data_IF_253209220554
#
_entry.id   IF_253209220554
#
_cell.length_a   1.000
_cell.length_b   1.000
_cell.length_c   1.000
_cell.angle_alpha   90.00
_cell.angle_beta   90.00
_cell.angle_gamma   90.00
#
_symmetry.space_group_name_H-M   'P 1'
#
loop_
_entity.id
_entity.type
_entity.pdbx_description
1 polymer ?
#
# COMPACT_ATOMS: atom_id res chain seq x y z
N UNK A 1 15.67 5.84 4.11
CA UNK A 1 15.62 7.42 4.59
C UNK A 1 15.93 8.92 4.04
N UNK A 2 16.80 8.78 3.31
CA UNK A 2 17.51 9.72 2.17
C UNK A 2 16.25 10.36 1.25
N UNK A 3 15.64 9.30 0.79
CA UNK A 3 14.28 10.12 0.17
C UNK A 3 12.81 10.73 0.74
N UNK A 4 13.05 10.08 2.05
CA UNK A 4 12.08 10.60 2.84
C UNK A 4 12.70 11.83 3.35
N UNK A 5 13.87 12.58 3.75
CA UNK A 5 14.21 13.38 4.46
C UNK A 5 14.49 14.31 3.05
N UNK A 6 14.77 14.50 2.10
CA UNK A 6 15.19 14.84 1.34
C UNK A 6 13.78 15.00 -0.52
N UNK A 7 12.98 14.31 0.08
CA UNK A 7 11.55 14.52 -0.57
C UNK A 7 10.28 14.85 0.03
N UNK A 8 9.47 15.81 -0.80
CA UNK A 8 7.88 15.80 -0.25
C UNK A 8 6.92 14.54 -0.05
N UNK A 9 6.12 14.20 0.97
CA UNK A 9 5.32 13.32 1.21
C UNK A 9 4.24 13.84 0.78
N UNK A 10 3.55 12.76 0.06
CA UNK A 10 1.91 12.96 -0.42
C UNK A 10 1.35 11.84 0.08
N UNK A 11 -0.06 12.49 0.00
CA UNK A 11 -1.21 11.22 0.00
C UNK A 11 -1.76 11.63 -1.40
N UNK A 12 -2.16 10.95 -1.87
CA UNK A 12 -3.16 10.87 -3.18
C UNK A 12 -4.27 11.53 -2.12
N UNK A 13 -5.60 12.48 -2.67
CA UNK A 13 -6.65 13.04 -2.77
C UNK A 13 -7.83 12.04 -2.85
N UNK A 14 -8.44 12.14 -1.50
CA UNK A 14 -9.48 11.11 -1.75
C UNK A 14 -8.96 9.36 -0.96
N UNK A 15 -7.47 9.42 -0.57
CA UNK A 15 -6.68 8.39 0.40
C UNK A 15 -5.85 7.24 -0.30
N UNK A 16 -5.89 6.35 -0.59
CA UNK A 16 -4.98 5.44 -0.90
C UNK A 16 -5.65 4.96 -2.12
N UNK A 17 -7.04 4.35 -1.78
CA UNK A 17 -7.91 3.76 -2.71
C UNK A 17 -7.91 4.64 -4.20
N UNK A 18 -8.06 5.64 -4.60
CA UNK A 18 -8.21 6.37 -5.54
C UNK A 18 -6.81 5.78 -6.34
N UNK A 19 -5.83 5.48 -6.17
CA UNK A 19 -5.00 5.03 -7.19
C UNK A 19 -5.42 3.72 -7.89
N UNK A 20 -5.47 2.88 -6.94
CA UNK A 20 -6.19 1.25 -7.50
C UNK A 20 -7.01 1.95 -8.48
N UNK A 21 -8.03 2.56 -7.75
CA UNK A 21 -9.51 2.53 -8.76
C UNK A 21 -9.27 3.87 -9.78
N UNK A 22 -8.23 4.62 -10.08
CA UNK A 22 -7.84 4.84 -11.48
C UNK A 22 -7.08 4.22 -12.61
N UNK A 23 -6.55 3.15 -11.46
CA UNK A 23 -5.87 2.02 -12.68
C UNK A 23 -6.56 1.29 -12.93
N UNK A 24 -7.49 0.50 -12.45
CA UNK A 24 -8.86 -0.22 -13.02
C UNK A 24 -9.93 0.24 -13.66
N UNK A 25 -9.88 1.59 -13.51
CA UNK A 25 -10.88 2.19 -14.75
C UNK A 25 -10.06 2.60 -16.07
N UNK A 26 -8.70 2.28 -16.35
CA UNK A 26 -8.03 2.23 -17.58
C UNK A 26 -7.63 1.20 -18.22
N UNK A 27 -8.39 0.16 -17.81
CA UNK A 27 -8.31 -1.49 -17.83
C UNK A 27 -9.44 -1.98 -18.77
N UNK A 28 -9.45 -2.50 -20.03
CA UNK A 28 -10.65 -2.39 -20.74
C UNK A 28 -11.59 -3.66 -19.91
N UNK A 29 -12.93 -3.01 -19.86
CA UNK A 29 -14.01 -3.65 -18.95
C UNK A 29 -14.01 -5.33 -19.10
N UNK A 30 -14.00 -6.01 -17.95
CA UNK A 30 -14.48 -7.06 -17.57
C UNK A 30 -12.54 -7.67 -17.25
N UNK A 31 -11.53 -6.74 -17.59
CA UNK A 31 -10.29 -6.91 -16.74
C UNK A 31 -9.72 -7.62 -15.38
N UNK A 32 -11.02 -6.80 -14.70
CA UNK A 32 -10.50 -6.98 -13.35
C UNK A 32 -11.63 -7.55 -12.71
N UNK A 33 -11.14 -8.63 -12.30
CA UNK A 33 -12.49 -9.99 -11.17
C UNK A 33 -12.23 -9.76 -9.89
N UNK A 34 -13.17 -9.37 -9.15
CA UNK A 34 -13.00 -9.53 -7.18
C UNK A 34 -13.86 -10.76 -6.91
N UNK A 35 -13.49 -11.00 -5.54
CA UNK A 35 -14.88 -11.71 -5.42
C UNK A 35 -13.89 -13.46 -5.81
N UNK A 36 -13.05 -13.18 -6.89
CA UNK A 36 -12.56 -14.44 -6.89
C UNK A 36 -11.18 -15.00 -6.59
N UNK A 37 -11.24 -15.88 -5.65
CA UNK A 37 -10.15 -16.46 -4.71
C UNK A 37 -9.28 -17.62 -5.74
N UNK A 38 -8.43 -16.91 -5.97
CA UNK A 38 -7.29 -18.14 -6.56
C UNK A 38 -6.98 -19.30 -5.36
N UNK A 39 -6.56 -20.71 -6.07
CA UNK A 39 -6.58 -21.83 -4.97
C UNK A 39 -5.59 -22.59 -5.55
N UNK A 40 -4.75 -22.27 -6.95
CA UNK A 40 -3.83 -22.85 -7.18
C UNK A 40 -3.55 -22.01 -8.58
N UNK A 41 -2.08 -22.21 -8.82
CA UNK A 41 -1.74 -21.13 -9.88
C UNK A 41 -0.52 -22.64 -10.61
N UNK A 42 -0.69 -22.17 -12.26
CA UNK A 42 0.58 -22.75 -13.14
C UNK A 42 0.96 -22.28 -14.24
N UNK A 43 1.91 -22.39 -14.71
CA UNK A 43 2.44 -21.54 -16.20
C UNK A 43 1.45 -21.25 -16.93
N UNK A 44 0.19 -21.71 -17.04
CA UNK A 44 -0.80 -21.72 -17.79
C UNK A 44 -1.89 -21.97 -17.66
N UNK A 45 -2.39 -21.58 -16.72
CA UNK A 45 -3.86 -21.62 -15.59
C UNK A 45 -3.55 -21.44 -14.42
N UNK A 46 -4.99 -20.97 -14.10
CA UNK A 46 -5.45 -20.26 -12.38
C UNK A 46 -6.62 -20.94 -12.09
N UNK A 47 -6.55 -21.60 -11.17
CA UNK A 47 -8.14 -22.15 -10.64
C UNK A 47 -8.34 -21.26 -9.74
N UNK A 48 -9.07 -21.36 -9.73
CA UNK A 48 -10.52 -20.40 -8.23
C UNK A 48 -11.34 -21.19 -7.68
N UNK A 49 -11.75 -20.68 -6.43
CA UNK A 49 -12.58 -21.82 -5.79
C UNK A 49 -13.82 -21.86 -6.43
N UNK A 50 -14.73 -21.27 -6.91
CA UNK A 50 -15.85 -21.37 -7.69
C UNK A 50 -16.16 -20.44 -9.03
N UNK A 51 -15.06 -20.29 -9.87
CA UNK A 51 -15.09 -20.09 -11.07
C UNK A 51 -14.39 -20.60 -12.22
N UNK A 52 -14.21 -21.67 -11.40
CA UNK A 52 -13.41 -22.93 -12.53
C UNK A 52 -11.94 -22.59 -12.94
N UNK A 53 -11.43 -23.30 -13.81
CA UNK A 53 -10.08 -23.28 -14.03
C UNK A 53 -9.83 -21.88 -15.15
N UNK A 54 -9.14 -20.85 -15.46
CA UNK A 54 -9.18 -19.67 -16.43
C UNK A 54 -7.81 -20.01 -16.98
N UNK A 55 -7.63 -20.30 -18.28
CA UNK A 55 -6.62 -20.92 -19.08
C UNK A 55 -6.13 -19.33 -19.51
N UNK A 56 -4.28 -19.05 -19.39
CA UNK A 56 -3.68 -18.13 -19.74
C UNK A 56 -2.14 -18.91 -20.12
N UNK A 57 -1.12 -17.83 -20.89
CA UNK A 57 -0.01 -17.71 -21.51
C UNK A 57 0.96 -17.97 -20.27
N UNK A 58 0.68 -17.16 -19.62
CA UNK A 58 1.24 -16.48 -18.22
C UNK A 58 0.74 -16.25 -17.11
N UNK A 59 1.43 -16.34 -15.69
CA UNK A 59 0.44 -16.24 -14.54
C UNK A 59 1.80 -15.58 -14.01
N UNK A 60 1.16 -13.99 -13.61
CA UNK A 60 1.99 -12.60 -12.69
C UNK A 60 1.22 -13.25 -11.26
N UNK A 61 2.11 -13.32 -10.20
CA UNK A 61 1.31 -13.42 -9.06
C UNK A 61 1.97 -12.45 -8.04
N UNK A 62 0.86 -11.03 -7.99
CA UNK A 62 1.21 -10.06 -7.00
C UNK A 62 0.22 -9.81 -5.63
N UNK A 63 0.41 -11.14 -4.84
CA UNK A 63 -0.14 -11.17 -3.58
C UNK A 63 1.12 -10.81 -2.68
N UNK A 64 0.60 -10.63 -1.13
CA UNK A 64 1.59 -10.78 -0.43
C UNK A 64 2.18 -11.94 -0.37
N UNK A 65 3.58 -11.84 0.56
CA UNK A 65 4.39 -12.89 0.01
C UNK A 65 3.93 -14.35 1.13
N UNK A 66 2.38 -14.49 2.00
CA UNK A 66 2.74 -15.65 2.61
C UNK A 66 1.39 -16.26 1.96
N UNK A 67 0.61 -15.13 1.15
CA UNK A 67 -0.66 -16.20 0.19
C UNK A 67 0.30 -15.87 -1.26
N UNK A 68 1.28 -15.82 -1.56
CA UNK A 68 2.43 -16.51 -2.87
C UNK A 68 2.65 -17.38 -2.26
N UNK A 69 3.29 -18.17 -1.31
CA UNK A 69 4.26 -19.21 -0.38
C UNK A 69 2.65 -20.06 -0.53
N UNK A 70 1.88 -20.03 0.02
CA UNK A 70 0.63 -20.97 -0.26
C UNK A 70 0.07 -21.30 -1.62
N UNK A 71 0.18 -19.94 -2.68
CA UNK A 71 -0.23 -20.90 -3.82
C UNK A 71 1.79 -21.51 -4.24
N UNK A 72 2.51 -21.47 -4.17
CA UNK A 72 3.96 -21.81 -4.96
C UNK A 72 4.74 -22.11 -3.35
N UNK A 73 4.88 -23.57 -3.16
CA UNK A 73 5.60 -23.93 -1.94
C UNK A 73 6.59 -23.66 -2.14
N UNK A 74 7.88 -23.38 -1.79
CA UNK A 74 8.94 -23.66 -1.79
C UNK A 74 9.50 -21.76 -1.75
N UNK A 75 8.95 -20.79 -2.50
CA UNK A 75 8.48 -19.56 -2.02
C UNK A 75 9.79 -18.50 -0.81
N UNK A 76 10.45 -18.12 -1.07
CA UNK A 76 11.25 -17.47 0.16
C UNK A 76 10.09 -16.39 1.07
N UNK A 77 9.63 -16.72 2.07
CA UNK A 77 8.76 -15.81 3.00
C UNK A 77 9.97 -15.28 4.00
N UNK A 78 9.61 -13.59 4.05
CA UNK A 78 10.51 -12.43 4.71
C UNK A 78 9.66 -12.68 6.39
N UNK A 79 10.98 -12.40 7.23
CA UNK A 79 9.86 -11.96 8.48
C UNK A 79 8.97 -10.61 8.09
N UNK A 80 8.15 -10.09 9.06
CA UNK A 80 7.47 -9.05 8.76
C UNK A 80 7.73 -8.39 9.85
N UNK A 81 7.36 -6.82 10.21
CA UNK A 81 7.52 -5.79 10.66
C UNK A 81 5.91 -5.22 11.04
N UNK A 82 4.93 -5.66 12.25
CA UNK A 82 4.15 -5.33 12.59
C UNK A 82 3.30 -3.80 12.04
N UNK A 83 2.52 -2.87 12.04
CA UNK A 83 2.08 -1.77 11.92
C UNK A 83 0.88 -1.80 12.40
N UNK A 84 0.55 -0.67 13.32
CA UNK A 84 -0.92 -0.32 13.68
C UNK A 84 -1.19 0.62 13.59
N UNK A 85 -2.05 1.58 12.36
CA UNK A 85 -2.37 2.94 12.13
C UNK A 85 -3.64 3.31 12.91
N UNK A 86 -3.75 3.90 13.66
CA UNK A 86 -4.75 4.36 14.63
C UNK A 86 -5.14 6.21 13.99
N UNK A 87 -6.79 6.47 13.99
CA UNK A 87 -7.42 7.41 13.19
C UNK A 87 -8.22 7.68 14.20
N UNK A 88 -7.96 9.07 15.03
CA UNK A 88 -8.61 10.04 15.27
C UNK A 88 -9.58 10.86 14.81
N UNK A 89 -10.10 11.53 15.67
CA UNK A 89 -11.44 12.96 15.24
C UNK A 89 -11.38 13.90 16.48
N UNK A 90 -11.37 15.15 16.13
CA UNK A 90 -11.72 16.39 16.97
C UNK A 90 -12.19 17.27 16.94
N UNK A 91 -13.56 17.82 17.33
CA UNK A 91 -14.21 18.97 17.00
C UNK A 91 -13.80 20.34 17.66
N UNK A 92 -11.94 20.12 18.23
CA UNK A 92 -11.40 21.39 19.32
C UNK A 92 -9.99 21.42 18.27
N UNK A 93 -9.98 21.62 17.06
CA UNK A 93 -8.86 21.53 16.42
C UNK A 93 -7.93 21.91 17.46
N UNK A 94 -8.13 23.60 18.30
CA UNK A 94 -6.57 24.01 18.92
C UNK A 94 -5.67 24.85 17.97
N UNK A 95 -4.26 25.67 18.42
CA UNK A 95 -3.31 25.99 17.47
C UNK A 95 -2.21 24.66 17.15
N UNK A 96 -2.18 23.88 18.38
CA UNK A 96 -1.65 22.58 18.76
C UNK A 96 -1.45 21.47 17.15
N UNK A 97 -3.09 21.90 16.54
CA UNK A 97 -2.88 20.58 15.54
C UNK A 97 -2.63 21.52 14.22
N UNK A 98 -2.29 22.60 14.27
CA UNK A 98 -2.11 23.89 13.10
C UNK A 98 -0.44 23.54 12.72
N UNK A 99 -0.17 21.93 12.64
CA UNK A 99 1.20 21.59 12.44
C UNK A 99 1.31 22.02 10.76
N UNK A 100 0.45 22.33 10.18
CA UNK A 100 0.42 22.80 8.35
C UNK A 100 0.07 20.91 8.04
N UNK A 101 1.51 21.06 7.08
CA UNK A 101 1.28 19.45 6.16
C UNK A 101 2.63 18.59 6.58
N UNK A 102 3.06 18.68 7.77
CA UNK A 102 3.93 18.58 8.11
C UNK A 102 3.71 16.99 9.31
N UNK A 103 4.67 15.91 8.76
CA UNK A 103 4.72 14.86 9.60
C UNK A 103 5.33 15.28 10.91
N UNK A 104 5.12 14.86 12.26
CA UNK A 104 5.29 15.00 13.69
C UNK A 104 5.69 13.22 13.69
N UNK A 105 7.53 13.71 14.28
CA UNK A 105 8.01 12.06 15.01
C UNK A 105 8.22 12.71 15.83
N UNK A 106 8.67 11.09 16.81
CA UNK A 106 8.98 11.83 18.36
C UNK A 106 10.58 10.65 18.06
N UNK A 107 10.87 11.92 18.69
CA UNK A 107 12.10 11.73 18.52
C UNK A 107 13.24 10.64 19.93
N UNK A 108 12.11 10.90 21.14
CA UNK A 108 12.67 10.43 22.60
C UNK A 108 12.03 9.27 22.42
N UNK A 109 11.27 8.73 21.90
CA UNK A 109 10.85 6.87 22.07
C UNK A 109 10.01 7.37 23.55
N UNK A 110 9.22 8.39 23.93
CA UNK A 110 8.22 8.52 25.06
C UNK A 110 6.81 7.66 24.79
N UNK A 111 6.88 7.04 23.94
CA UNK A 111 5.30 6.44 23.60
C UNK A 111 5.67 5.61 22.77
N UNK A 112 4.45 5.05 22.15
CA UNK A 112 4.15 3.93 21.49
C UNK A 112 4.03 4.44 19.85
N UNK A 113 3.78 5.76 19.42
CA UNK A 113 3.25 6.73 18.47
C UNK A 113 4.94 6.56 17.66
N UNK A 114 5.37 6.07 16.58
CA UNK A 114 6.50 6.50 16.03
C UNK A 114 6.34 7.69 15.11
N UNK A 115 5.24 8.12 14.53
CA UNK A 115 4.81 9.78 14.02
C UNK A 115 3.11 9.33 13.62
N UNK A 116 3.06 10.57 13.55
CA UNK A 116 1.45 11.17 13.60
C UNK A 116 1.65 12.77 12.67
N UNK A 117 0.70 12.40 11.44
CA UNK A 117 -0.09 13.56 10.94
C UNK A 117 -1.71 13.94 11.01
N UNK A 118 -1.84 15.27 11.04
CA UNK A 118 -3.25 15.70 10.79
C UNK A 118 -3.30 15.86 9.23
N UNK A 119 -3.79 14.47 8.92
CA UNK A 119 -4.10 14.05 7.71
C UNK A 119 -5.17 14.89 6.75
N UNK A 120 -5.91 16.12 7.93
CA UNK A 120 -6.74 16.85 7.34
C UNK A 120 -6.26 18.26 6.72
N UNK A 121 -5.25 18.55 7.29
CA UNK A 121 -4.27 19.88 6.63
C UNK A 121 -3.73 19.60 5.54
N UNK A 122 -4.01 18.30 5.17
CA UNK A 122 -3.26 17.85 3.81
C UNK A 122 -4.02 17.44 2.14
N UNK A 123 -4.95 16.88 2.73
CA UNK A 123 -6.41 16.64 2.09
C UNK A 123 -7.52 16.60 2.95
N UNK A 124 -8.19 17.90 3.20
CA UNK A 124 -9.67 18.35 3.68
C UNK A 124 -10.76 17.22 3.67
N UNK A 125 -10.72 16.88 2.17
CA UNK A 125 -12.03 16.44 1.98
C UNK A 125 -11.87 14.88 2.61
N UNK A 126 -11.03 14.76 3.29
CA UNK A 126 -10.91 13.14 4.25
C UNK A 126 -12.02 13.45 5.67
N UNK A 127 -11.70 14.88 6.32
CA UNK A 127 -12.75 14.71 7.33
C UNK A 127 -14.23 15.84 6.91
N UNK A 128 -15.06 15.34 7.91
CA UNK A 128 -15.94 16.13 7.55
C UNK A 128 -15.95 17.63 7.95
N UNK A 129 -17.10 18.85 7.50
CA UNK A 129 -16.66 20.30 7.91
C UNK A 129 -16.28 20.05 9.72
N UNK A 130 -15.43 21.13 9.85
CA UNK A 130 -16.06 21.29 11.66
C UNK A 130 -15.09 20.10 12.10
N UNK A 131 -14.31 19.22 11.53
CA UNK A 131 -13.56 17.96 11.81
C UNK A 131 -12.32 18.08 11.65
N UNK A 132 -11.42 17.50 12.45
CA UNK A 132 -9.66 17.09 11.92
C UNK A 132 -10.16 15.35 12.10
N UNK A 133 -8.66 14.77 10.96
CA UNK A 133 -8.85 13.55 10.66
C UNK A 133 -6.52 13.35 11.15
N UNK A 134 -6.29 12.76 12.09
CA UNK A 134 -5.57 13.06 13.08
C UNK A 134 -5.22 11.38 12.82
N UNK A 135 -3.36 10.89 12.15
CA UNK A 135 -2.89 9.22 11.83
C UNK A 135 -2.31 9.26 12.40
N UNK A 136 -1.50 8.49 13.71
CA UNK A 136 -0.90 8.28 14.22
C UNK A 136 -0.11 6.30 13.62
N UNK A 137 1.02 6.33 13.82
CA UNK A 137 1.44 4.89 13.78
C UNK A 137 1.79 4.82 14.58
N UNK A 138 2.02 3.49 15.01
CA UNK A 138 2.67 2.48 15.86
C UNK A 138 3.68 1.28 15.50
N UNK A 139 4.78 1.33 15.63
CA UNK A 139 5.77 0.25 14.86
C UNK A 139 5.64 -0.79 15.92
N UNK A 140 5.93 -2.15 15.54
CA UNK A 140 5.96 -3.12 15.73
C UNK A 140 4.67 -3.28 16.95
N UNK A 141 4.51 -4.58 18.08
CA UNK A 141 3.47 -5.09 19.06
C UNK A 141 2.77 -3.89 19.20
N UNK A 142 1.25 -3.72 19.30
CA UNK A 142 0.48 -2.65 19.68
C UNK A 142 0.50 -2.91 21.42
N UNK A 143 0.15 -1.94 22.08
CA UNK A 143 0.16 -2.33 23.36
C UNK A 143 -1.38 -2.54 23.72
N UNK A 144 -1.52 -3.45 25.00
CA UNK A 144 -2.79 -4.13 25.00
C UNK A 144 -4.47 -2.68 24.95
N UNK A 145 -3.81 -1.99 25.17
CA UNK A 145 -4.74 -0.18 25.24
C UNK A 145 -4.36 0.18 24.34
N UNK A 146 -4.23 -0.05 22.78
CA UNK A 146 -3.37 0.85 21.97
C UNK A 146 -3.92 2.73 21.65
N UNK A 147 -5.27 2.71 21.95
CA UNK A 147 -6.12 3.66 22.06
C UNK A 147 -5.55 4.49 23.02
N UNK A 148 -5.87 4.55 24.15
CA UNK A 148 -5.64 5.22 25.28
C UNK A 148 -4.03 5.70 25.30
N UNK A 149 -3.03 4.80 25.07
CA UNK A 149 -1.80 4.53 25.28
C UNK A 149 -1.26 5.90 23.98
N UNK A 150 -1.94 5.55 22.54
CA UNK A 150 -2.00 6.38 21.69
C UNK A 150 -2.26 8.09 22.17
N UNK A 151 -3.61 7.96 22.60
CA UNK A 151 -4.01 9.42 22.94
C UNK A 151 -3.38 10.39 24.24
N UNK A 152 -2.33 9.58 25.01
CA UNK A 152 -1.76 9.73 26.23
C UNK A 152 -0.53 10.22 25.53
N UNK A 153 0.12 9.76 24.56
CA UNK A 153 1.17 10.11 24.01
C UNK A 153 1.40 11.23 23.13
N UNK A 154 0.12 11.13 21.87
CA UNK A 154 -0.55 12.11 20.97
C UNK A 154 -0.40 13.86 22.12
N UNK A 155 -0.90 13.88 23.65
CA UNK A 155 -1.64 14.84 24.12
C UNK A 155 -0.43 15.39 24.52
N UNK A 156 0.93 14.71 24.21
CA UNK A 156 2.27 15.53 24.74
C UNK A 156 3.33 15.55 23.34
N UNK A 157 2.91 14.92 22.30
CA UNK A 157 3.77 15.53 21.20
C UNK A 157 3.33 16.25 20.80
N UNK A 158 1.73 16.70 20.73
CA UNK A 158 0.66 17.84 19.86
C UNK A 158 0.67 19.32 21.50
N UNK A 159 1.39 19.04 22.66
CA UNK A 159 1.11 19.93 23.64
C UNK A 159 -0.74 20.10 23.92
N UNK A 160 -1.68 19.33 23.99
CA UNK A 160 -2.63 19.53 23.43
C UNK A 160 -3.51 18.47 24.72
N UNK A 161 -4.77 18.78 25.10
CA UNK A 161 -5.91 17.51 25.57
C UNK A 161 -6.47 16.71 24.89
N UNK A 162 -6.24 15.52 24.79
CA UNK A 162 -6.55 14.63 24.24
C UNK A 162 -7.99 14.15 24.17
N UNK A 163 -8.64 14.19 25.57
CA UNK A 163 -9.69 13.96 25.82
C UNK A 163 -10.93 14.17 25.43
N UNK A 164 -11.30 14.81 24.58
CA UNK A 164 -12.25 15.03 23.35
C UNK A 164 -12.18 14.51 21.90
N UNK A 165 -11.19 13.81 21.82
CA UNK A 165 -10.67 12.81 20.81
C UNK A 165 -11.73 11.73 20.76
N UNK A 166 -11.76 11.44 19.77
CA UNK A 166 -12.52 10.10 19.49
C UNK A 166 -11.83 9.17 17.87
N UNK A 167 -11.97 7.99 18.83
CA UNK A 167 -11.13 6.73 17.68
C UNK A 167 -12.39 6.49 16.77
N UNK A 168 -11.65 6.51 15.89
CA UNK A 168 -12.41 6.44 14.70
C UNK A 168 -12.08 5.27 13.93
N UNK A 169 -10.97 4.51 13.99
CA UNK A 169 -10.64 3.37 13.76
C UNK A 169 -9.17 3.04 14.14
N UNK A 170 -9.11 1.69 14.12
CA UNK A 170 -7.22 0.91 14.90
C UNK A 170 -7.30 -0.19 13.31
N UNK A 171 -6.38 -0.34 12.92
CA UNK A 171 -5.87 -1.00 11.85
C UNK A 171 -4.79 -1.65 12.19
N UNK A 172 -4.45 -2.96 12.45
CA UNK A 172 -3.43 -3.80 13.25
C UNK A 172 -3.26 -4.63 11.89
N UNK A 173 -2.02 -4.82 11.43
CA UNK A 173 -1.64 -5.34 10.25
C UNK A 173 0.02 -5.75 10.46
N UNK A 174 -0.63 -7.49 11.33
CA UNK A 174 0.69 -8.21 11.42
C UNK A 174 1.93 -8.14 10.79
N UNK A 175 1.41 -8.59 9.24
CA UNK A 175 2.49 -8.75 8.36
C UNK A 175 2.85 -7.58 7.38
N UNK A 176 2.92 -6.46 7.84
CA UNK A 176 2.57 -5.01 7.20
C UNK A 176 3.94 -4.45 6.56
N UNK A 177 5.07 -5.18 7.07
CA UNK A 177 6.40 -4.52 6.35
C UNK A 177 7.05 -5.67 6.03
N UNK A 178 8.03 -6.43 4.83
CA UNK A 178 8.45 -7.32 4.67
C UNK A 178 10.36 -6.73 5.59
N UNK A 179 10.75 -7.92 6.44
CA UNK A 179 11.65 -7.48 7.13
C UNK A 179 13.08 -7.83 6.22
N UNK A 180 13.95 -7.06 6.41
CA UNK A 180 15.10 -6.74 5.52
C UNK A 180 16.70 -6.72 6.38
N UNK A 181 16.19 -8.19 6.87
CA UNK A 181 17.92 -8.37 7.35
C UNK A 181 19.25 -8.04 6.82
N UNK A 182 19.98 -8.22 7.45
CA UNK A 182 21.57 -8.43 6.48
C UNK A 182 21.70 -9.43 5.54
N UNK A 183 22.55 -9.33 4.82
CA UNK A 183 22.61 -9.93 3.62
C UNK A 183 21.01 -9.99 2.52
N UNK A 184 20.60 -8.25 2.89
CA UNK A 184 19.34 -8.25 1.91
C UNK A 184 19.54 -8.05 0.28
N UNK A 185 18.80 -9.05 -0.35
CA UNK A 185 18.87 -8.53 -2.06
C UNK A 185 17.52 -7.44 -2.11
N UNK A 186 17.78 -6.41 -3.16
CA UNK A 186 17.04 -5.57 -3.09
C UNK A 186 16.40 -5.87 -4.70
N UNK A 187 16.72 -6.47 -5.71
CA UNK A 187 16.34 -7.18 -6.80
C UNK A 187 16.03 -9.00 -6.93
N UNK A 188 15.36 -9.13 -5.94
CA UNK A 188 14.92 -10.76 -6.09
C UNK A 188 14.49 -10.97 -7.46
N UNK A 189 14.69 -12.45 -7.81
CA UNK A 189 14.04 -12.88 -9.58
C UNK A 189 12.38 -12.90 -9.38
N UNK A 190 12.09 -12.03 -10.55
CA UNK A 190 11.08 -12.07 -10.95
C UNK A 190 10.53 -13.08 -11.46
N UNK A 191 11.14 -14.07 -12.30
CA UNK A 191 10.93 -14.81 -12.79
C UNK A 191 10.99 -16.15 -12.50
N UNK A 192 10.28 -16.72 -11.79
CA UNK A 192 10.45 -17.84 -11.03
C UNK A 192 10.63 -19.52 -12.52
N UNK A 193 9.87 -19.60 -12.96
CA UNK A 193 9.89 -20.16 -14.48
C UNK A 193 9.23 -19.53 -15.68
N UNK A 194 9.13 -20.12 -16.95
CA UNK A 194 8.66 -19.74 -18.24
C UNK A 194 7.24 -19.77 -17.80
N UNK A 195 6.69 -18.40 -18.32
CA UNK A 195 4.84 -18.33 -17.61
C UNK A 195 4.84 -18.24 -16.32
N UNK A 196 5.13 -18.46 -15.18
CA UNK A 196 5.34 -18.24 -13.96
C UNK A 196 6.36 -17.20 -13.24
N UNK A 197 5.55 -16.32 -12.88
CA UNK A 197 6.25 -14.50 -12.13
C UNK A 197 5.83 -14.21 -11.19
N UNK A 198 6.09 -13.54 -10.17
CA UNK A 198 6.10 -12.68 -8.99
C UNK A 198 6.18 -11.77 -8.73
N UNK A 199 5.23 -10.77 -8.34
CA UNK A 199 6.19 -9.53 -8.02
C UNK A 199 5.53 -9.33 -6.46
N UNK A 200 5.86 -7.73 -5.84
CA UNK A 200 5.41 -7.86 -4.61
C UNK A 200 6.82 -6.71 -4.10
N UNK A 201 6.46 -6.24 -2.67
CA UNK A 201 7.49 -5.60 -2.30
C UNK A 201 8.41 -6.59 -1.43
N UNK A 202 8.25 -7.68 -1.27
CA UNK A 202 8.98 -8.98 -1.37
C UNK A 202 9.38 -9.37 -1.82
N UNK A 203 9.85 -8.98 -3.06
CA UNK A 203 10.59 -8.95 -4.34
C UNK A 203 11.96 -8.22 -4.89
N UNK A 204 10.81 -6.60 -3.98
CA UNK A 204 12.24 -5.73 -3.99
C UNK A 204 12.32 -4.85 -2.83
N UNK A 205 12.35 -3.35 -2.75
CA UNK A 205 12.02 -2.38 -1.67
C UNK A 205 11.53 -2.55 -0.86
N UNK A 206 10.72 -3.08 0.23
CA UNK A 206 9.46 -3.03 1.57
C UNK A 206 9.12 -1.77 1.43
N UNK A 207 8.44 -1.44 -0.13
CA UNK A 207 7.78 0.23 -0.23
C UNK A 207 7.18 0.05 -1.53
N UNK A 208 5.83 0.81 -1.28
CA UNK A 208 5.11 0.96 -2.15
C UNK A 208 6.06 1.02 -3.74
N UNK A 209 6.98 2.15 -3.58
CA UNK A 209 7.61 2.05 -5.07
C UNK A 209 8.68 1.04 -5.51
N UNK A 210 9.16 0.36 -4.50
CA UNK A 210 9.42 -1.62 -4.32
C UNK A 210 8.70 -2.30 -5.17
N UNK A 211 7.51 -2.34 -4.61
CA UNK A 211 6.12 -3.29 -5.15
C UNK A 211 6.00 -2.82 -6.83
N UNK A 212 6.03 -1.52 -7.10
CA UNK A 212 5.30 -0.76 -8.31
C UNK A 212 6.73 -1.45 -9.34
N UNK A 213 8.07 -1.44 -9.20
CA UNK A 213 9.41 -1.65 -9.80
C UNK A 213 9.69 -3.28 -10.06
N UNK A 214 9.20 -4.21 -8.73
CA UNK A 214 8.89 -5.19 -9.25
C UNK A 214 8.13 -5.89 -10.34
N UNK A 215 6.63 -4.90 -10.34
CA UNK A 215 5.94 -5.73 -11.22
C UNK A 215 6.02 -5.07 -12.68
N UNK A 216 6.77 -3.68 -12.62
CA UNK A 216 6.96 -3.49 -13.64
C UNK A 216 8.44 -4.33 -14.62
N UNK A 217 9.38 -4.74 -14.03
CA UNK A 217 10.30 -5.68 -13.88
C UNK A 217 9.21 -6.99 -14.33
N UNK A 218 8.63 -7.73 -14.05
CA UNK A 218 7.56 -8.67 -13.86
C UNK A 218 7.28 -8.46 -15.22
N UNK A 219 6.38 -7.82 -15.45
CA UNK A 219 5.77 -7.02 -16.34
C UNK A 219 6.54 -7.34 -17.85
N UNK A 220 7.69 -6.37 -18.21
CA UNK A 220 8.53 -7.16 -19.23
C UNK A 220 8.97 -7.99 -19.55
N UNK A 221 9.40 -9.08 -18.24
CA UNK A 221 10.26 -10.08 -18.45
C UNK A 221 8.63 -11.01 -19.35
N UNK A 222 7.65 -11.11 -18.80
CA UNK A 222 6.34 -11.48 -19.61
C UNK A 222 5.94 -11.65 -20.71
N UNK A 223 6.27 -10.01 -21.10
CA UNK A 223 6.35 -9.30 -22.60
C UNK A 223 7.76 -9.68 -23.72
N UNK A 224 8.38 -10.09 -22.36
CA UNK A 224 9.55 -10.34 -23.61
C UNK A 224 9.65 -11.68 -23.81
N UNK A 225 9.07 -12.99 -22.85
CA UNK A 225 9.05 -14.25 -23.07
C UNK A 225 7.72 -14.88 -24.08
N UNK A 226 6.63 -13.53 -24.09
CA UNK A 226 5.49 -14.15 -24.83
C UNK A 226 5.88 -13.52 -26.08
N UNK A 227 7.35 -12.85 -26.73
CA UNK A 227 6.87 -12.30 -27.98
C UNK A 227 6.74 -10.82 -28.71
N UNK A 228 5.79 -10.25 -27.54
CA UNK A 228 5.45 -9.07 -26.97
C UNK A 228 6.32 -7.70 -27.51
N UNK A 229 7.12 -7.37 -28.09
CA UNK A 229 7.72 -6.38 -27.95
C UNK A 229 6.79 -5.31 -29.42
N UNK A 230 6.13 -4.91 -28.87
CA UNK A 230 5.67 -3.31 -29.58
C UNK A 230 5.63 -2.48 -28.10
N UNK A 231 5.81 -1.03 -28.69
CA UNK A 231 5.75 -0.02 -27.63
C UNK A 231 5.01 -0.10 -26.35
N UNK A 232 5.80 0.45 -24.97
CA UNK A 232 4.98 0.33 -24.30
C UNK A 232 4.48 2.08 -24.18
N UNK A 233 4.35 2.31 -25.60
CA UNK A 233 3.92 3.89 -25.45
C UNK A 233 3.11 4.31 -26.74
N UNK A 234 1.53 3.68 -26.59
CA UNK A 234 0.49 4.35 -27.19
C UNK A 234 -1.02 3.94 -26.36
N UNK A 235 -1.09 5.03 -25.34
CA UNK A 235 -2.52 4.49 -25.34
C UNK A 235 -2.73 5.42 -26.29
N UNK A 236 -3.79 4.40 -27.55
CA UNK A 236 -4.22 5.14 -28.44
C UNK A 236 -5.10 6.16 -27.96
N UNK A 237 -5.16 7.26 -28.31
CA UNK A 237 -6.22 9.04 -28.44
C UNK A 237 -7.26 8.17 -28.66
N UNK A 238 -8.56 8.42 -27.81
CA UNK A 238 -10.26 7.96 -28.02
C UNK A 238 -10.02 8.43 -29.74
N UNK A 239 -10.82 8.06 -30.86
CA UNK A 239 -10.96 8.63 -32.00
C UNK A 239 -11.60 9.49 -31.53
N UNK A 240 -10.84 11.23 -31.83
CA UNK A 240 -12.08 12.78 -32.06
C UNK A 240 -13.16 12.48 -32.77
N UNK A 241 -14.35 12.30 -32.60
CA UNK A 241 -15.92 12.63 -33.36
C UNK A 241 -15.42 14.06 -34.17
N UNK A 242 -15.93 13.72 -35.98
CA UNK A 242 -15.31 15.21 -36.52
C UNK A 242 -16.50 15.89 -35.95
N UNK A 243 -16.09 17.19 -35.64
CA UNK A 243 -17.01 18.23 -35.31
C UNK A 243 -18.02 18.43 -36.71
N UNK A 244 -19.39 18.33 -36.40
CA UNK A 244 -20.46 18.78 -37.72
C UNK A 244 -19.87 20.12 -37.76
N UNK A 245 -20.16 20.71 -38.65
CA UNK A 245 -20.47 21.81 -39.49
C UNK A 245 -21.41 23.29 -38.57
#
# INVERSE_FOLDING_TARGET
LRAFAGGRLSVPEGGAEVLPGLLARALPPGTVRTGVRVTSVSTTSVTTAEHGVLRCRAVLLATDARAAAELLPGLRVPGFHPVTVVHHTTDDPGPALSTGTSLLLDADRGGPVAHTAVISNVDPSRAPAGRTLISSTVLGTPPEDVDAAVRTHLSRLYGTPTNRWETLAVHHTPDAVPATRPAYDPHRPVRLLAGLYVCGDHRDTPTLQGALHSATRATTAILTDLGATSSMHLADPPATMPRAA
#
